data_IF_739342593823
#
_entry.id   IF_739342593823
#
_cell.length_a   1.000
_cell.length_b   1.000
_cell.length_c   1.000
_cell.angle_alpha   90.00
_cell.angle_beta   90.00
_cell.angle_gamma   90.00
#
_symmetry.space_group_name_H-M   'P 1'
#
loop_
_entity.id
_entity.type
_entity.pdbx_description
1 polymer ?
#
# COMPACT_ATOMS: atom_id res chain seq x y z
N UNK A 1 20.48 -23.23 6.52
CA UNK A 1 19.82 -22.27 5.92
C UNK A 1 19.51 -20.68 6.66
N UNK A 2 19.76 -19.93 6.30
CA UNK A 2 19.44 -18.94 7.24
C UNK A 2 17.88 -18.22 6.93
N UNK A 3 16.65 -18.09 8.14
CA UNK A 3 15.39 -17.85 8.11
C UNK A 3 15.09 -16.80 7.24
N UNK A 4 13.88 -16.99 6.85
CA UNK A 4 13.53 -16.30 5.00
C UNK A 4 12.88 -15.22 6.28
N UNK A 5 13.38 -13.85 6.16
CA UNK A 5 13.00 -12.58 6.29
C UNK A 5 11.79 -11.84 5.39
N UNK A 6 10.66 -11.35 5.75
CA UNK A 6 10.11 -10.54 4.78
C UNK A 6 11.25 -9.45 4.47
N UNK A 7 11.72 -8.93 4.85
CA UNK A 7 12.74 -7.94 4.23
C UNK A 7 13.72 -8.75 2.93
N UNK A 8 13.94 -10.04 3.21
CA UNK A 8 14.90 -10.67 2.40
C UNK A 8 14.11 -10.90 1.31
N UNK A 9 12.60 -11.53 1.19
CA UNK A 9 12.43 -11.84 1.06
C UNK A 9 11.43 -10.81 -0.31
N UNK A 10 11.13 -10.08 0.06
CA UNK A 10 10.52 -8.25 -0.63
C UNK A 10 11.57 -8.28 -1.25
N UNK A 11 12.90 -8.04 -1.32
CA UNK A 11 14.41 -7.60 -1.83
C UNK A 11 14.19 -8.08 -3.29
N UNK A 12 13.89 -9.57 -3.26
CA UNK A 12 13.57 -10.54 -4.51
C UNK A 12 12.54 -10.06 -4.93
N UNK A 13 11.64 -10.07 -4.75
CA UNK A 13 10.31 -9.83 -5.27
C UNK A 13 10.50 -8.72 -5.64
N UNK A 14 10.96 -7.26 -5.66
CA UNK A 14 11.04 -6.31 -6.01
C UNK A 14 11.94 -6.15 -7.17
N UNK A 15 13.21 -6.96 -6.74
CA UNK A 15 14.00 -7.04 -8.10
C UNK A 15 13.22 -7.63 -8.92
N UNK A 16 12.25 -8.83 -8.92
CA UNK A 16 11.51 -9.78 -9.90
C UNK A 16 10.66 -8.93 -10.57
N UNK A 17 9.99 -8.16 -10.08
CA UNK A 17 8.75 -7.09 -10.27
C UNK A 17 9.38 -6.11 -11.13
N UNK A 18 10.76 -5.28 -10.74
CA UNK A 18 11.25 -4.77 -11.56
C UNK A 18 11.94 -4.89 -13.24
N UNK A 19 12.27 -6.46 -13.31
CA UNK A 19 12.85 -6.74 -14.18
C UNK A 19 11.36 -7.12 -15.17
N UNK A 20 10.50 -7.78 -14.82
CA UNK A 20 8.75 -8.05 -15.17
C UNK A 20 8.59 -6.50 -16.24
N UNK A 21 8.68 -5.48 -14.91
CA UNK A 21 7.76 -4.20 -15.45
C UNK A 21 8.71 -3.46 -16.55
N UNK A 22 10.24 -3.81 -16.55
CA UNK A 22 11.28 -3.01 -17.78
C UNK A 22 11.08 -4.41 -18.61
N UNK A 23 10.60 -5.14 -18.79
CA UNK A 23 10.62 -5.73 -20.40
C UNK A 23 9.83 -5.44 -21.11
N UNK A 24 9.89 -4.94 -22.78
CA UNK A 24 8.97 -4.65 -23.58
C UNK A 24 8.44 -5.29 -24.20
N UNK A 25 8.23 -6.67 -23.48
CA UNK A 25 7.32 -7.78 -23.63
C UNK A 25 7.76 -8.86 -22.38
N UNK A 26 6.72 -8.79 -20.92
CA UNK A 26 7.12 -9.95 -20.49
C UNK A 26 7.42 -11.52 -20.85
N UNK A 27 8.61 -11.38 -20.67
CA UNK A 27 9.15 -12.83 -21.36
C UNK A 27 8.36 -13.41 -20.31
N UNK A 28 8.00 -14.98 -20.69
CA UNK A 28 7.38 -15.91 -19.92
C UNK A 28 8.13 -16.44 -18.96
N UNK A 29 9.19 -16.20 -19.21
CA UNK A 29 10.13 -16.81 -17.50
C UNK A 29 10.03 -15.83 -16.55
N UNK A 30 10.43 -14.80 -16.59
CA UNK A 30 10.63 -13.42 -15.45
C UNK A 30 8.92 -13.71 -14.62
N UNK A 31 8.02 -13.64 -15.61
CA UNK A 31 6.80 -14.04 -14.61
C UNK A 31 6.64 -15.17 -13.46
N UNK A 32 7.02 -16.19 -14.39
CA UNK A 32 6.87 -17.60 -13.92
C UNK A 32 7.84 -17.60 -12.56
N UNK A 33 9.46 -16.93 -12.91
CA UNK A 33 10.19 -16.65 -11.60
C UNK A 33 9.57 -15.68 -9.96
N UNK A 34 8.59 -14.52 -10.64
CA UNK A 34 7.98 -13.97 -9.64
C UNK A 34 6.97 -14.78 -9.29
N UNK A 35 6.24 -15.47 -9.64
CA UNK A 35 5.26 -16.30 -9.17
C UNK A 35 5.28 -17.57 -8.52
N UNK A 36 6.54 -17.82 -9.19
CA UNK A 36 7.46 -19.37 -8.14
C UNK A 36 7.86 -18.68 -6.82
N UNK A 37 8.45 -17.32 -6.73
CA UNK A 37 8.53 -16.72 -5.05
C UNK A 37 7.39 -16.20 -4.33
N UNK A 38 6.01 -15.63 -5.12
CA UNK A 38 4.71 -14.99 -4.40
C UNK A 38 4.23 -16.55 -3.88
N UNK A 39 4.61 -17.34 -5.14
CA UNK A 39 3.46 -18.88 -4.19
C UNK A 39 4.40 -19.47 -3.08
N UNK A 40 5.40 -19.59 -3.16
CA UNK A 40 6.75 -19.57 -1.89
C UNK A 40 6.17 -18.97 -1.03
N UNK A 41 6.41 -17.55 -0.96
CA UNK A 41 5.73 -16.88 0.33
C UNK A 41 4.49 -17.27 0.55
N UNK A 42 3.43 -17.11 -0.09
CA UNK A 42 2.09 -17.29 0.18
C UNK A 42 1.95 -18.23 1.46
N UNK A 43 2.74 -19.63 0.81
CA UNK A 43 3.32 -20.77 1.71
C UNK A 43 4.03 -20.59 2.86
N UNK A 44 4.05 -19.88 3.90
CA UNK A 44 5.15 -18.92 4.61
C UNK A 44 4.24 -18.17 5.68
N UNK A 45 4.96 -18.23 6.69
CA UNK A 45 4.56 -17.16 7.89
C UNK A 45 4.62 -15.70 7.62
N UNK A 46 5.30 -15.67 6.35
CA UNK A 46 5.76 -14.04 6.01
C UNK A 46 3.82 -13.31 5.99
N UNK A 47 3.20 -14.07 4.98
CA UNK A 47 2.53 -13.55 4.72
C UNK A 47 1.00 -13.51 6.32
N UNK A 48 0.77 -14.55 6.62
CA UNK A 48 -0.01 -14.73 8.37
C UNK A 48 1.00 -13.35 8.85
N UNK A 49 1.67 -12.97 9.25
CA UNK A 49 2.46 -12.02 10.07
C UNK A 49 2.16 -10.68 9.13
N UNK A 50 2.16 -10.44 7.60
CA UNK A 50 0.89 -9.34 6.97
C UNK A 50 -0.27 -9.05 7.54
N UNK A 51 -1.12 -10.42 7.60
CA UNK A 51 -2.25 -10.04 7.68
C UNK A 51 -2.05 -9.57 9.19
N UNK A 52 -2.21 -10.17 10.08
CA UNK A 52 -2.24 -9.85 11.65
C UNK A 52 -1.57 -8.45 12.17
N UNK A 53 -0.71 -7.81 11.57
CA UNK A 53 -0.06 -6.89 11.69
C UNK A 53 -0.68 -5.98 11.05
N UNK A 54 -0.99 -5.68 9.60
CA UNK A 54 -1.96 -5.02 8.77
C UNK A 54 -3.22 -4.83 8.84
N UNK A 55 -3.91 -6.14 8.69
CA UNK A 55 -5.42 -6.23 8.49
C UNK A 55 -6.48 -6.72 9.58
N UNK A 56 -5.84 -7.73 10.48
CA UNK A 56 -6.71 -8.52 11.34
C UNK A 56 -7.03 -7.72 12.90
N UNK A 57 -6.43 -6.41 13.02
CA UNK A 57 -5.93 -5.55 13.92
C UNK A 57 -7.43 -4.67 13.68
N UNK A 58 -7.93 -4.33 12.85
CA UNK A 58 -8.86 -4.12 12.59
C UNK A 58 -10.53 -4.79 12.25
N UNK A 59 -11.77 -3.67 13.02
CA UNK A 59 -12.66 -4.37 13.34
C UNK A 59 -13.78 -5.03 11.67
N UNK A 60 -14.26 -6.25 11.78
CA UNK A 60 -14.74 -6.87 11.16
C UNK A 60 -13.74 -7.57 9.54
N UNK A 61 -12.74 -7.62 10.36
CA UNK A 61 -11.39 -8.15 9.48
C UNK A 61 -10.69 -9.22 9.48
N UNK A 62 -11.01 -9.58 11.16
CA UNK A 62 -10.48 -10.14 12.12
C UNK A 62 -9.76 -11.84 11.34
N UNK A 63 -10.75 -11.95 10.54
CA UNK A 63 -10.48 -13.22 9.67
C UNK A 63 -9.87 -13.54 8.37
N UNK A 64 -9.42 -12.18 7.91
CA UNK A 64 -9.06 -11.56 6.75
C UNK A 64 -7.48 -12.12 6.60
N UNK A 65 -7.23 -12.89 5.33
CA UNK A 65 -5.90 -13.70 5.18
C UNK A 65 -5.17 -12.58 4.18
N UNK A 66 -3.85 -12.66 3.96
CA UNK A 66 -3.12 -11.80 2.72
C UNK A 66 -2.30 -12.94 2.16
N UNK A 67 -2.17 -12.52 1.00
CA UNK A 67 -1.50 -12.79 -0.14
C UNK A 67 -1.04 -12.31 -1.27
N UNK A 68 0.39 -12.76 -2.14
CA UNK A 68 0.74 -12.07 -3.21
C UNK A 68 0.30 -12.92 -4.30
N UNK A 69 -0.24 -12.15 -4.90
CA UNK A 69 -1.03 -12.03 -6.45
C UNK A 69 -0.14 -13.01 -7.71
N UNK A 70 -0.32 -13.82 -8.21
CA UNK A 70 -0.01 -14.56 -9.25
C UNK A 70 -0.32 -14.46 -10.66
N UNK A 71 0.59 -14.11 -11.60
CA UNK A 71 -0.10 -14.04 -12.84
C UNK A 71 -0.75 -14.77 -13.31
N UNK A 72 -1.79 -14.41 -14.16
CA UNK A 72 -2.77 -15.36 -15.29
C UNK A 72 -2.03 -15.20 -16.69
N UNK A 73 -1.96 -16.37 -17.44
CA UNK A 73 -1.10 -16.26 -18.71
C UNK A 73 -0.22 -15.27 -18.78
N UNK A 74 0.94 -14.86 -17.45
CA UNK A 74 2.28 -14.87 -17.21
C UNK A 74 1.74 -12.91 -17.32
N UNK A 75 0.74 -12.93 -17.54
CA UNK A 75 -0.01 -11.44 -16.81
C UNK A 75 -0.31 -11.06 -15.54
N UNK A 76 0.15 -10.07 -14.99
CA UNK A 76 -0.09 -9.72 -13.68
C UNK A 76 -1.37 -8.93 -13.59
N UNK A 77 -1.98 -8.76 -12.77
CA UNK A 77 -3.21 -7.96 -12.82
C UNK A 77 -2.96 -6.67 -13.05
N UNK A 78 -4.10 -5.05 -12.74
CA UNK A 78 -3.77 -3.85 -13.09
C UNK A 78 -3.56 -3.28 -11.63
N UNK A 79 -4.44 -3.72 -10.95
CA UNK A 79 -4.86 -3.12 -9.72
C UNK A 79 -3.67 -3.95 -8.64
N UNK A 80 -3.38 -2.42 -7.60
CA UNK A 80 -2.09 -2.58 -6.64
C UNK A 80 -2.47 -3.70 -5.49
N UNK A 81 -3.62 -3.95 -5.30
CA UNK A 81 -4.15 -4.13 -4.29
C UNK A 81 -5.92 -4.66 -4.10
N UNK A 82 -6.51 -5.66 -3.90
CA UNK A 82 -8.06 -5.76 -4.51
C UNK A 82 -8.05 -6.99 -2.52
N UNK A 83 -9.22 -6.61 -2.40
CA UNK A 83 -9.95 -7.27 -1.45
C UNK A 83 -11.22 -8.23 -1.60
N UNK A 84 -11.21 -9.73 -1.54
CA UNK A 84 -12.14 -10.39 -1.99
C UNK A 84 -13.22 -11.09 -0.50
N UNK A 85 -14.36 -10.41 -0.23
CA UNK A 85 -15.31 -10.59 0.96
C UNK A 85 -15.82 -12.09 0.76
N UNK A 86 -16.03 -12.35 -0.32
CA UNK A 86 -16.40 -13.76 -0.25
C UNK A 86 -15.47 -15.46 0.20
N UNK A 87 -14.12 -14.14 -0.55
CA UNK A 87 -12.59 -15.30 0.33
C UNK A 87 -11.96 -14.50 1.23
N UNK A 88 -12.56 -13.44 2.18
CA UNK A 88 -11.82 -13.11 2.85
C UNK A 88 -10.41 -12.69 3.20
N UNK A 89 -10.02 -12.14 2.06
CA UNK A 89 -8.71 -12.38 0.92
C UNK A 89 -7.99 -10.82 0.50
N UNK A 90 -7.33 -10.61 1.11
CA UNK A 90 -6.43 -9.60 0.75
C UNK A 90 -5.42 -9.73 -0.28
N UNK A 91 -5.29 -9.61 -1.77
CA UNK A 91 -4.21 -9.65 -2.59
C UNK A 91 -3.21 -8.82 -2.80
N UNK A 92 -2.06 -8.74 -2.70
CA UNK A 92 -1.08 -7.80 -2.79
C UNK A 92 -0.45 -8.08 -4.69
N UNK A 93 -0.73 -6.96 -5.46
CA UNK A 93 -0.16 -7.30 -6.82
C UNK A 93 2.04 -6.71 -6.36
N UNK A 94 2.70 -7.42 -6.39
CA UNK A 94 4.09 -7.08 -6.25
C UNK A 94 4.56 -6.01 -7.47
N UNK A 95 4.06 -6.19 -8.41
CA UNK A 95 4.33 -5.74 -9.65
C UNK A 95 4.08 -4.12 -9.39
N UNK A 96 2.75 -3.84 -9.16
CA UNK A 96 1.82 -2.29 -9.14
C UNK A 96 2.84 -1.94 -7.89
N UNK A 97 2.93 -2.26 -6.99
CA UNK A 97 3.95 -1.98 -5.78
C UNK A 97 4.94 -1.14 -6.38
N UNK A 98 5.85 -1.50 -6.74
CA UNK A 98 7.10 -1.25 -7.37
C UNK A 98 6.79 -0.33 -9.01
N UNK A 99 5.54 -0.15 -9.35
CA UNK A 99 5.22 0.99 -10.11
C UNK A 99 4.66 2.18 -9.30
N UNK A 100 3.99 1.71 -7.99
CA UNK A 100 3.76 3.11 -7.17
C UNK A 100 5.14 3.89 -7.20
N UNK A 101 5.78 2.76 -6.10
CA UNK A 101 7.27 3.50 -5.84
C UNK A 101 7.58 4.05 -6.93
N UNK A 102 7.72 4.42 -8.51
CA UNK A 102 8.07 4.48 -9.74
C UNK A 102 7.28 5.78 -9.72
N UNK A 103 6.04 5.84 -9.35
CA UNK A 103 5.18 6.64 -9.19
C UNK A 103 5.25 7.89 -8.58
N UNK A 104 5.97 7.17 -7.05
CA UNK A 104 6.26 8.64 -6.19
C UNK A 104 7.66 9.47 -7.03
N UNK A 105 8.04 8.37 -7.23
CA UNK A 105 9.69 8.86 -7.84
C UNK A 105 9.60 10.14 -9.23
N UNK A 106 8.46 9.98 -9.86
CA UNK A 106 8.09 10.50 -11.26
C UNK A 106 7.36 11.86 -10.30
N UNK A 107 6.45 12.04 -9.46
CA UNK A 107 6.04 12.69 -8.79
C UNK A 107 6.40 14.32 -8.62
N UNK A 108 8.01 13.90 -8.25
CA UNK A 108 8.94 15.31 -8.13
C UNK A 108 9.08 15.92 -9.92
N UNK A 109 9.03 14.98 -10.72
CA UNK A 109 9.14 15.86 -12.05
C UNK A 109 7.99 16.30 -12.64
N UNK A 110 6.64 15.39 -12.15
CA UNK A 110 5.55 16.03 -12.68
C UNK A 110 5.52 17.74 -11.91
N UNK A 111 5.67 17.81 -10.52
CA UNK A 111 5.56 19.03 -9.75
C UNK A 111 6.69 19.80 -10.46
N UNK A 112 7.69 19.81 -11.36
CA UNK A 112 8.42 20.89 -11.92
C UNK A 112 7.38 21.17 -13.14
N UNK A 113 6.38 20.52 -13.54
CA UNK A 113 6.25 21.09 -14.75
C UNK A 113 4.36 21.62 -14.17
N UNK A 114 3.88 22.77 -15.39
CA UNK A 114 2.89 23.48 -15.27
C UNK A 114 1.50 21.94 -14.86
N UNK A 115 1.59 21.26 -15.75
CA UNK A 115 0.39 20.28 -15.30
C UNK A 115 0.53 19.76 -13.54
N UNK A 116 1.17 19.44 -13.13
CA UNK A 116 1.34 19.34 -11.57
C UNK A 116 0.92 20.51 -10.95
N UNK A 117 0.50 21.60 -11.35
CA UNK A 117 0.25 22.90 -10.97
C UNK A 117 -0.97 22.91 -10.95
N UNK A 118 -1.79 22.46 -11.71
CA UNK A 118 -3.04 23.01 -12.51
C UNK A 118 -3.84 23.38 -11.52
N UNK A 119 -4.40 22.27 -10.42
CA UNK A 119 -5.26 22.91 -9.65
C UNK A 119 -4.82 21.97 -8.33
N UNK A 120 -5.53 22.66 -7.01
CA UNK A 120 -4.78 22.08 -6.03
C UNK A 120 -4.71 21.06 -5.04
N UNK A 121 -5.75 20.11 -6.02
CA UNK A 121 -5.86 18.51 -5.40
C UNK A 121 -4.47 18.28 -6.08
N UNK A 122 -4.69 18.38 -7.39
CA UNK A 122 -3.40 17.44 -8.67
C UNK A 122 -1.74 17.90 -7.47
N UNK A 123 -2.41 19.54 -7.16
CA UNK A 123 -0.50 19.90 -6.92
C UNK A 123 -0.60 18.90 -5.35
N UNK A 124 -1.70 19.01 -4.39
CA UNK A 124 -1.18 18.64 -3.13
C UNK A 124 -0.96 16.99 -3.01
N UNK A 125 -1.69 16.35 -4.29
CA UNK A 125 -1.50 14.79 -4.19
C UNK A 125 -0.25 14.58 -4.74
N UNK A 126 0.49 14.81 -5.62
CA UNK A 126 1.58 15.16 -6.67
C UNK A 126 2.76 15.48 -5.46
N UNK A 127 2.70 16.92 -4.64
CA UNK A 127 3.44 16.97 -3.28
C UNK A 127 3.68 15.41 -2.43
N UNK A 128 2.21 15.18 -2.31
CA UNK A 128 2.44 14.34 -1.15
C UNK A 128 3.30 12.91 -1.62
N UNK A 129 3.02 12.29 -2.87
CA UNK A 129 3.63 11.24 -3.41
C UNK A 129 5.24 11.77 -3.63
N UNK A 130 5.33 12.53 -3.78
CA UNK A 130 6.73 12.77 -3.92
C UNK A 130 7.55 12.82 -2.69
N UNK A 131 7.10 12.84 -1.53
CA UNK A 131 7.48 13.34 -0.17
C UNK A 131 7.32 11.24 0.28
N UNK A 132 6.82 10.75 -0.02
CA UNK A 132 6.30 9.32 0.01
C UNK A 132 7.46 8.34 -0.84
N UNK A 133 8.34 8.83 -1.73
CA UNK A 133 9.51 8.50 -2.30
C UNK A 133 10.51 8.16 -1.34
N UNK A 134 10.59 8.54 -0.06
CA UNK A 134 11.25 8.86 0.77
C UNK A 134 11.66 7.35 1.22
N UNK A 135 10.53 6.92 1.36
CA UNK A 135 10.15 5.85 2.85
C UNK A 135 11.26 4.50 1.67
N UNK A 136 11.54 3.29 2.69
CA UNK A 136 12.22 2.18 1.90
C UNK A 136 10.66 1.17 1.37
N UNK A 137 11.32 1.01 0.26
CA UNK A 137 10.48 0.17 -0.40
C UNK A 137 9.45 -1.15 -0.14
N UNK A 138 9.90 -1.31 1.30
CA UNK A 138 9.27 -2.06 2.43
C UNK A 138 7.65 -1.78 2.99
N UNK A 139 8.23 0.04 2.87
CA UNK A 139 7.16 0.60 3.33
C UNK A 139 6.13 0.89 2.69
N UNK A 140 6.44 1.26 1.41
CA UNK A 140 5.25 1.16 0.41
C UNK A 140 4.37 -0.38 0.47
N UNK A 141 4.89 -1.31 0.58
CA UNK A 141 4.03 -2.53 0.69
C UNK A 141 3.12 -2.38 1.85
N UNK A 142 3.40 -1.90 3.01
CA UNK A 142 2.47 -1.81 4.07
C UNK A 142 1.20 -0.88 4.04
N UNK A 143 2.21 0.32 3.36
CA UNK A 143 1.47 1.60 2.86
C UNK A 143 0.29 0.97 2.26
N UNK A 144 0.18 0.15 1.14
CA UNK A 144 -0.27 0.19 0.05
C UNK A 144 -1.53 -1.09 0.90
N UNK A 145 -0.94 -1.74 1.75
CA UNK A 145 -1.58 -2.85 2.57
C UNK A 145 -2.86 -1.94 3.55
N UNK A 146 -2.60 -1.21 3.78
CA UNK A 146 -3.59 0.08 4.83
C UNK A 146 -4.48 0.74 4.20
N UNK A 147 -3.83 1.16 2.83
CA UNK A 147 -4.64 1.92 1.89
C UNK A 147 -5.86 0.85 1.47
N UNK A 148 -5.58 -0.31 0.94
CA UNK A 148 -6.86 -1.56 1.09
C UNK A 148 -7.83 -1.60 2.27
N UNK A 149 -7.26 -1.75 3.44
CA UNK A 149 -8.03 -1.32 4.65
C UNK A 149 -9.07 -0.41 4.53
N UNK A 150 -8.73 0.66 4.53
CA UNK A 150 -8.70 2.00 4.66
C UNK A 150 -10.67 1.84 3.73
N UNK A 151 -9.83 1.29 2.14
CA UNK A 151 -11.50 0.97 1.31
C UNK A 151 -11.97 0.50 1.56
N UNK A 152 -11.90 -0.66 2.35
CA UNK A 152 -12.53 -1.55 2.64
C UNK A 152 -13.83 -1.37 4.04
N UNK A 153 -12.76 -0.55 4.70
CA UNK A 153 -13.89 -0.04 5.84
C UNK A 153 -14.50 1.60 5.38
N UNK A 154 -14.19 2.20 4.56
CA UNK A 154 -14.93 3.13 3.68
C UNK A 154 -14.76 4.45 4.75
N UNK A 155 -13.38 4.53 5.13
CA UNK A 155 -12.97 5.19 6.34
C UNK A 155 -12.79 7.03 5.69
N UNK A 156 -12.57 7.04 4.79
CA UNK A 156 -12.70 8.22 3.84
C UNK A 156 -13.87 8.51 3.50
N UNK A 157 -15.23 7.79 3.42
CA UNK A 157 -16.46 8.24 3.18
C UNK A 157 -16.96 9.33 4.26
N UNK A 158 -17.67 9.94 3.27
CA UNK A 158 -18.59 11.22 4.22
C UNK A 158 -19.90 10.75 3.85
N UNK A 159 -20.37 10.01 4.86
CA UNK A 159 -22.33 10.08 5.22
C UNK A 159 -22.82 11.45 5.19
N UNK A 160 -23.89 11.96 4.01
CA UNK A 160 -24.26 12.84 4.64
C UNK A 160 -25.33 12.55 5.28
N UNK A 161 -25.95 13.45 6.33
CA UNK A 161 -27.11 13.89 6.59
C UNK A 161 -28.43 13.76 5.79
N UNK A 162 -29.02 12.31 5.15
CA UNK A 162 -29.43 12.56 4.42
C UNK A 162 -29.47 10.68 3.36
N UNK A 163 -28.41 9.65 3.74
CA UNK A 163 -28.16 8.90 3.25
C UNK A 163 -27.26 8.37 1.74
N UNK A 164 -27.04 9.19 1.68
CA UNK A 164 -26.04 9.70 0.38
C UNK A 164 -24.58 9.52 0.47
N UNK A 165 -23.96 8.85 -0.46
CA UNK A 165 -22.12 8.76 -0.18
C UNK A 165 -22.06 9.77 -1.10
N UNK A 166 -20.82 10.69 -0.72
CA UNK A 166 -20.60 11.87 -2.13
C UNK A 166 -19.26 11.17 -2.38
N UNK A 167 -18.45 11.12 -3.72
CA UNK A 167 -17.10 10.94 -3.84
C UNK A 167 -16.42 12.25 -3.83
N UNK A 168 -15.69 11.98 -2.79
CA UNK A 168 -15.18 13.08 -2.51
C UNK A 168 -13.38 13.12 -3.44
N UNK A 169 -13.39 14.93 -3.77
CA UNK A 169 -12.63 15.18 -4.45
C UNK A 169 -11.52 15.07 -4.21
N UNK A 170 -10.70 14.21 -4.37
CA UNK A 170 -9.17 13.59 -3.52
C UNK A 170 -9.23 12.46 -3.14
N UNK A 171 -10.26 11.16 -2.99
CA UNK A 171 -10.07 10.20 -2.16
C UNK A 171 -9.26 9.37 -1.89
N UNK A 172 -8.20 8.98 -3.50
CA UNK A 172 -6.94 8.57 -3.33
C UNK A 172 -5.89 9.14 -2.20
N UNK A 173 -5.85 10.16 -2.23
CA UNK A 173 -4.82 11.15 -1.49
C UNK A 173 -5.36 10.99 0.21
N UNK A 174 -6.51 10.78 0.31
CA UNK A 174 -6.91 11.00 1.28
C UNK A 174 -6.80 9.64 2.08
N UNK A 175 -6.77 8.19 1.18
CA UNK A 175 -6.96 6.68 1.85
C UNK A 175 -5.20 6.76 2.07
N UNK A 176 -4.31 7.67 0.73
CA UNK A 176 -3.14 7.21 1.17
C UNK A 176 -2.32 7.83 2.67
N UNK A 177 -3.35 9.31 2.84
CA UNK A 177 -2.94 9.87 3.66
C UNK A 177 -3.31 8.98 5.31
N UNK A 178 -4.78 8.34 5.22
CA UNK A 178 -4.75 7.40 6.46
C UNK A 178 -4.03 6.44 6.24
N UNK A 179 -3.53 5.67 5.66
CA UNK A 179 -2.80 4.63 5.50
C UNK A 179 -1.42 4.99 5.79
N UNK A 180 -0.98 5.85 5.78
CA UNK A 180 0.76 6.86 6.02
C UNK A 180 0.49 6.49 7.40
N UNK A 181 -0.54 7.64 8.16
CA UNK A 181 -0.71 7.74 9.53
C UNK A 181 -0.82 6.10 10.70
N UNK A 182 -1.67 5.46 10.13
CA UNK A 182 -1.23 4.15 10.42
C UNK A 182 0.01 3.46 10.56
N UNK A 183 0.73 3.80 9.63
CA UNK A 183 2.01 3.11 9.73
C UNK A 183 3.27 4.26 10.41
N UNK A 184 2.58 5.33 10.40
CA UNK A 184 3.45 6.33 11.52
C UNK A 184 3.15 5.43 13.06
N UNK A 185 2.19 4.99 13.10
CA UNK A 185 1.63 4.55 14.44
C UNK A 185 2.43 3.14 14.59
N UNK A 186 2.24 2.25 13.67
CA UNK A 186 2.96 1.37 13.90
C UNK A 186 4.46 1.42 14.14
N UNK A 187 4.85 2.13 13.06
CA UNK A 187 6.63 2.38 13.39
C UNK A 187 7.41 2.87 14.19
N UNK A 188 6.20 3.63 14.98
CA UNK A 188 6.32 4.50 16.48
C UNK A 188 6.33 3.04 17.80
N UNK A 189 5.48 2.68 16.97
CA UNK A 189 5.04 1.59 18.86
C UNK A 189 6.02 0.66 18.18
N UNK A 190 6.61 0.40 17.30
CA UNK A 190 7.74 -0.87 17.04
C UNK A 190 9.02 -0.21 17.43
N UNK A 191 9.64 0.76 17.09
CA UNK A 191 11.10 1.30 16.92
C UNK A 191 10.64 2.18 18.02
N UNK A 192 9.93 3.23 18.59
CA UNK A 192 10.21 4.09 19.57
C UNK A 192 10.64 5.42 18.98
N UNK A 193 10.37 5.42 17.45
CA UNK A 193 10.99 6.53 16.71
C UNK A 193 9.80 6.62 15.49
N UNK A 194 10.03 8.41 15.35
CA UNK A 194 9.18 8.82 14.32
C UNK A 194 9.16 8.72 12.84
N UNK A 195 8.68 7.82 11.84
CA UNK A 195 8.74 7.78 10.52
C UNK A 195 9.15 8.85 10.04
N UNK A 196 8.36 9.65 9.78
CA UNK A 196 8.82 11.34 9.72
C UNK A 196 10.45 12.02 10.11
N UNK A 197 10.79 11.07 10.90
CA UNK A 197 11.83 12.00 11.46
C UNK A 197 12.99 11.07 11.09
N UNK A 198 12.90 9.55 10.86
CA UNK A 198 13.68 8.67 10.45
C UNK A 198 13.90 8.87 9.23
N UNK A 199 12.72 9.75 7.77
CA UNK A 199 13.15 9.33 6.60
C UNK A 199 13.22 10.97 6.32
N UNK A 200 13.27 12.09 6.88
CA UNK A 200 12.91 13.10 6.55
C UNK A 200 11.93 13.70 5.64
N UNK A 201 10.36 13.35 6.26
CA UNK A 201 9.11 13.13 5.73
C UNK A 201 8.53 14.70 6.26
N UNK A 202 8.64 15.88 5.21
CA UNK A 202 8.10 16.94 5.38
C UNK A 202 6.98 17.24 5.33
N UNK A 203 5.60 16.31 5.25
CA UNK A 203 4.50 16.16 5.01
C UNK A 203 3.48 16.66 6.33
N UNK A 204 2.75 17.56 6.51
CA UNK A 204 2.72 17.95 8.00
C UNK A 204 0.75 18.30 7.61
N UNK A 205 0.02 17.71 7.13
CA UNK A 205 -1.71 17.44 6.93
C UNK A 205 -2.04 17.10 8.40
N UNK A 206 -2.68 17.85 8.67
CA UNK A 206 -3.77 17.76 10.10
C UNK A 206 -4.67 16.64 9.77
N UNK A 207 -5.66 15.97 10.90
CA UNK A 207 -5.88 14.45 11.02
C UNK A 207 -7.52 15.18 10.43
N UNK A 208 -7.78 15.39 9.22
CA UNK A 208 -8.97 15.53 8.47
C UNK A 208 -9.65 14.38 8.43
N UNK A 209 -10.02 12.80 9.61
CA UNK A 209 -10.90 12.11 9.47
C UNK A 209 -12.34 12.04 9.73
N UNK A 210 -12.91 12.36 8.45
CA UNK A 210 -14.56 12.23 7.98
C UNK A 210 -15.35 10.99 7.96
N UNK A 211 -14.86 10.37 8.89
CA UNK A 211 -15.32 8.66 8.92
C UNK A 211 -15.72 8.22 10.34
N UNK A 212 -16.74 7.58 10.63
CA UNK A 212 -16.92 6.67 12.07
C UNK A 212 -16.04 5.43 12.29
N UNK A 213 -15.46 5.61 13.53
CA UNK A 213 -14.65 4.82 14.06
C UNK A 213 -13.41 4.57 14.29
N UNK A 214 -12.37 4.45 14.93
CA UNK A 214 -11.31 4.49 15.51
C UNK A 214 -11.18 3.09 16.28
N UNK A 215 -11.66 2.01 15.43
CA UNK A 215 -12.14 0.67 15.71
C UNK A 215 -10.73 0.04 15.75
N UNK A 216 -9.68 0.38 16.40
CA UNK A 216 -8.51 -0.30 16.42
C UNK A 216 -8.42 -0.69 17.54
N UNK A 217 -8.61 -2.34 17.75
CA UNK A 217 -8.41 -2.70 18.66
C UNK A 217 -7.25 -3.27 19.60
N UNK A 218 -6.67 -2.13 20.26
CA UNK A 218 -5.48 -2.29 21.10
C UNK A 218 -5.45 -3.61 21.63
N UNK A 219 -4.50 -4.39 21.63
CA UNK A 219 -4.36 -5.61 21.95
C UNK A 219 -3.55 -5.30 22.92
N UNK A 220 -4.03 -5.64 24.30
CA UNK A 220 -3.13 -5.18 25.62
C UNK A 220 -1.72 -6.52 25.83
#
# INVERSE_FOLDING_TARGET
>A
MAPRTLASTWKHIEKLSTVYDGASSPRTGEAEALDTLCRKTNSSRIVDALAALFVQSYQGLEEVSVEFATSSDHAYPDWTTSYSEEEQLVRINPVEVVRFRHGCDESVDVLRQPAGREDFYTYRYQAYLAELRKLPSRHHLFLLLLAEVARVRHITEVEKKGGGVEEIDDEAYMVLLWAFKELETFYRDMNGTSLRADYTISWYESDWFVGKDKGRTRRR
#
